data_IF_062245110855
#
_entry.id   IF_062245110855
#
_cell.length_a   1.000
_cell.length_b   1.000
_cell.length_c   1.000
_cell.angle_alpha   90.00
_cell.angle_beta   90.00
_cell.angle_gamma   90.00
#
_symmetry.space_group_name_H-M   'P 1'
#
loop_
_entity.id
_entity.type
_entity.pdbx_description
1 polymer ?
#
# COMPACT_ATOMS: atom_id res chain seq x y z
N UNK A 1 -6.32 1.68 -5.00
CA UNK A 1 -7.03 3.11 -5.81
C UNK A 1 -6.04 4.28 -5.98
N UNK A 2 -6.17 4.72 -6.69
CA UNK A 2 -5.11 5.95 -7.51
C UNK A 2 -5.18 7.34 -6.66
N UNK A 3 -6.48 7.36 -6.49
CA UNK A 3 -6.96 8.91 -5.17
C UNK A 3 -6.41 8.56 -3.61
N UNK A 4 -5.90 7.45 -3.67
CA UNK A 4 -5.46 6.83 -2.14
C UNK A 4 -4.16 7.93 -2.16
N UNK A 5 -3.63 8.95 -0.94
CA UNK A 5 -2.52 9.44 -0.50
C UNK A 5 -1.59 8.83 0.07
N UNK A 6 -0.63 8.31 -1.32
CA UNK A 6 0.74 7.93 -0.49
C UNK A 6 1.18 7.41 0.71
N UNK A 7 1.12 8.77 1.46
CA UNK A 7 1.42 8.48 3.13
C UNK A 7 0.71 7.24 3.42
N UNK A 8 -0.54 7.10 3.29
CA UNK A 8 -1.95 6.46 3.62
C UNK A 8 -1.43 4.99 3.37
N UNK A 9 -0.97 4.59 2.11
CA UNK A 9 -0.36 3.27 2.11
C UNK A 9 0.89 2.87 2.55
N UNK A 10 1.70 3.81 2.50
CA UNK A 10 2.76 3.48 3.64
C UNK A 10 2.49 3.14 4.61
N UNK A 11 1.66 3.88 5.43
CA UNK A 11 1.51 3.44 6.47
C UNK A 11 0.99 1.79 7.07
N UNK A 12 0.66 1.31 6.29
CA UNK A 12 0.11 0.10 5.63
C UNK A 12 1.39 -1.32 6.73
N UNK A 13 2.45 -1.13 6.72
CA UNK A 13 3.34 -1.68 6.82
C UNK A 13 3.42 -1.82 8.87
N UNK A 14 3.70 -0.34 9.10
CA UNK A 14 3.07 0.56 10.32
C UNK A 14 2.48 -0.62 11.26
N UNK A 15 0.48 -0.18 10.34
CA UNK A 15 -0.23 -0.49 11.28
C UNK A 15 -0.21 -2.34 11.41
N UNK A 16 0.45 -2.97 10.10
CA UNK A 16 0.46 -4.56 10.45
C UNK A 16 1.34 -5.21 11.50
N UNK A 17 2.39 -4.19 11.74
CA UNK A 17 3.11 -4.22 12.91
C UNK A 17 2.03 -4.24 13.97
N UNK A 18 2.02 -3.24 14.77
CA UNK A 18 1.06 -3.04 15.39
C UNK A 18 0.21 -3.34 16.06
N UNK A 19 -0.59 -4.22 14.94
CA UNK A 19 -1.48 -4.69 15.36
C UNK A 19 -1.82 -6.25 14.76
N UNK A 20 -0.24 -6.72 14.60
CA UNK A 20 0.12 -8.37 14.86
C UNK A 20 -0.41 -9.02 13.41
N UNK A 21 -0.59 -8.30 12.48
CA UNK A 21 -1.16 -9.04 11.11
C UNK A 21 0.07 -9.69 10.42
N UNK A 22 -0.19 -10.97 10.12
CA UNK A 22 1.04 -11.72 9.58
C UNK A 22 1.10 -11.86 8.25
N UNK A 23 0.47 -11.10 7.35
CA UNK A 23 0.50 -10.53 6.13
C UNK A 23 -0.31 -9.68 5.46
N UNK A 24 -0.77 -9.62 3.96
CA UNK A 24 -1.30 -8.52 3.37
C UNK A 24 -2.18 -9.50 2.28
N UNK A 25 -3.07 -8.59 1.84
CA UNK A 25 -3.50 -9.97 0.28
C UNK A 25 -4.40 -8.76 -0.29
N UNK A 26 -3.89 -8.80 -1.81
CA UNK A 26 -4.80 -8.06 -2.43
C UNK A 26 -5.31 -8.98 -3.67
N UNK A 27 -6.62 -8.83 -3.82
CA UNK A 27 -7.25 -8.95 -5.03
C UNK A 27 -6.42 -8.90 -6.55
N UNK A 28 -5.89 -7.69 -6.98
CA UNK A 28 -5.79 -7.19 -7.86
C UNK A 28 -4.08 -6.94 -8.09
N UNK A 29 -3.30 -8.15 -8.55
CA UNK A 29 -2.12 -7.31 -8.69
C UNK A 29 -2.29 -7.00 -9.87
N UNK A 30 -2.67 -8.04 -11.04
CA UNK A 30 -2.40 -7.55 -12.58
C UNK A 30 -3.84 -7.48 -13.54
N UNK A 31 -4.75 -7.42 -12.92
CA UNK A 31 -6.11 -7.56 -13.75
C UNK A 31 -6.30 -6.23 -14.87
N UNK A 32 -6.03 -6.93 -15.67
CA UNK A 32 -5.72 -6.07 -16.98
C UNK A 32 -7.14 -5.84 -17.81
N UNK A 33 -8.12 -6.61 -17.68
CA UNK A 33 -9.31 -6.98 -18.55
C UNK A 33 -10.38 -6.40 -18.04
N UNK A 34 -10.84 -5.79 -19.13
CA UNK A 34 -12.56 -5.30 -19.06
C UNK A 34 -13.43 -5.94 -18.38
N UNK A 35 -13.78 -5.82 -17.08
CA UNK A 35 -13.96 -6.35 -16.01
C UNK A 35 -15.31 -7.40 -16.29
N UNK A 36 -14.85 -8.80 -16.04
CA UNK A 36 -15.88 -10.17 -16.44
C UNK A 36 -15.67 -10.17 -17.57
N UNK A 37 -14.90 -9.95 -18.50
CA UNK A 37 -15.12 -10.60 -19.86
C UNK A 37 -13.58 -10.93 -20.21
N UNK A 38 -13.60 -11.08 -21.92
CA UNK A 38 -12.34 -12.28 -21.81
C UNK A 38 -11.24 -10.97 -22.87
N UNK A 39 -11.69 -9.46 -22.87
CA UNK A 39 -11.19 -8.10 -23.62
C UNK A 39 -10.26 -7.90 -22.43
N UNK A 40 -8.60 -7.46 -23.36
CA UNK A 40 -7.82 -6.52 -22.77
C UNK A 40 -8.47 -5.23 -22.48
N UNK A 41 -8.65 -4.64 -21.69
CA UNK A 41 -8.36 -3.10 -21.31
C UNK A 41 -7.25 -2.95 -21.27
N UNK A 42 -6.70 -1.16 -21.71
CA UNK A 42 -5.69 -0.98 -21.96
C UNK A 42 -5.23 0.33 -20.11
N UNK A 43 -4.59 -0.39 -19.33
CA UNK A 43 -4.43 0.20 -18.28
C UNK A 43 -3.62 1.72 -18.09
N UNK A 44 -3.27 1.82 -19.24
CA UNK A 44 -2.56 3.40 -19.03
C UNK A 44 -3.79 4.76 -19.60
N UNK A 45 -4.45 3.51 -20.15
CA UNK A 45 -5.74 4.61 -20.63
C UNK A 45 -6.78 4.89 -19.62
N UNK A 46 -7.40 3.79 -19.04
CA UNK A 46 -8.46 3.35 -18.19
C UNK A 46 -7.92 2.37 -16.75
N UNK A 47 -7.61 3.02 -15.50
CA UNK A 47 -7.58 1.98 -14.55
C UNK A 47 -8.75 1.56 -13.85
N UNK A 48 -9.82 1.82 -14.37
CA UNK A 48 -11.05 0.82 -13.64
C UNK A 48 -11.21 -0.18 -14.70
N UNK A 49 -11.03 -0.43 -15.67
CA UNK A 49 -10.87 -1.72 -16.85
C UNK A 49 -12.13 -1.49 -16.61
N UNK A 50 -12.63 -0.58 -17.31
CA UNK A 50 -14.23 -0.21 -17.75
C UNK A 50 -15.28 -1.02 -16.71
N UNK A 51 -14.84 -0.88 -16.12
CA UNK A 51 -15.63 -1.67 -14.35
C UNK A 51 -16.51 0.08 -13.45
N UNK A 52 -15.43 1.54 -13.93
CA UNK A 52 -16.44 2.22 -13.29
C UNK A 52 -18.35 2.42 -13.45
N UNK A 53 -19.16 3.10 -12.40
CA UNK A 53 -18.67 3.24 -10.39
C UNK A 53 -18.30 2.15 -9.84
N UNK A 54 -18.46 0.60 -10.49
CA UNK A 54 -18.69 0.04 -9.63
C UNK A 54 -17.23 -0.91 -8.95
N UNK A 55 -15.84 0.29 -9.71
CA UNK A 55 -14.47 -0.42 -9.26
C UNK A 55 -13.91 0.96 -9.05
N UNK A 56 -13.28 1.25 -8.01
CA UNK A 56 -12.52 2.87 -8.28
C UNK A 56 -11.38 2.41 -8.68
N UNK A 57 -10.82 3.56 -9.47
CA UNK A 57 -9.56 3.09 -10.50
C UNK A 57 -8.34 2.84 -9.33
N UNK A 58 -7.95 1.94 -10.27
CA UNK A 58 -6.47 1.18 -9.60
C UNK A 58 -7.00 0.58 -8.38
N UNK A 59 -8.10 -0.54 -8.50
CA UNK A 59 -8.09 -1.27 -7.52
C UNK A 59 -7.99 -2.38 -8.03
N UNK A 60 -8.56 -3.12 -9.24
CA UNK A 60 -8.17 -4.10 -10.16
C UNK A 60 -6.34 -4.79 -10.53
N UNK A 61 -5.40 -3.72 -10.14
CA UNK A 61 -4.21 -3.52 -10.58
C UNK A 61 -3.15 -2.31 -9.70
N UNK A 62 -2.44 -2.93 -9.31
CA UNK A 62 -1.04 -1.91 -9.02
C UNK A 62 -0.04 -2.17 -9.75
N UNK A 63 0.13 -2.97 -10.27
CA UNK A 63 1.43 -3.05 -12.08
C UNK A 63 0.76 -2.83 -13.46
N UNK A 64 1.59 -2.67 -13.66
CA UNK A 64 1.03 -1.95 -15.40
C UNK A 64 1.59 -3.02 -16.11
N UNK A 65 0.99 -3.16 -17.76
CA UNK A 65 2.20 -4.11 -18.72
C UNK A 65 3.13 -3.46 -19.05
N UNK A 66 3.95 -4.47 -19.51
CA UNK A 66 5.40 -3.32 -20.01
C UNK A 66 5.82 -4.92 -20.69
N UNK A 67 7.03 -4.20 -21.39
CA UNK A 67 7.49 -5.08 -22.92
C UNK A 67 8.18 -6.23 -22.64
N UNK A 68 8.86 -5.79 -21.47
CA UNK A 68 9.88 -7.40 -20.27
C UNK A 68 9.72 -7.37 -19.43
N UNK A 69 7.86 -7.45 -18.95
CA UNK A 69 7.53 -7.64 -18.03
C UNK A 69 6.73 -6.59 -16.97
N UNK A 70 6.14 -6.71 -15.97
CA UNK A 70 5.13 -5.61 -15.51
C UNK A 70 5.89 -4.68 -14.73
N UNK A 71 5.61 -3.33 -15.26
CA UNK A 71 5.85 -2.18 -14.70
C UNK A 71 5.35 -1.63 -13.51
N UNK A 72 6.44 -1.20 -12.18
CA UNK A 72 5.83 -1.45 -10.80
C UNK A 72 4.70 0.05 -10.73
N UNK A 73 3.74 0.54 -10.40
CA UNK A 73 3.47 1.61 -9.94
C UNK A 73 4.12 2.22 -8.87
N UNK A 74 4.01 3.80 -8.77
CA UNK A 74 4.25 4.49 -7.22
C UNK A 74 3.86 3.66 -6.17
N UNK A 75 2.47 3.31 -5.97
CA UNK A 75 1.66 2.38 -5.34
C UNK A 75 2.31 1.06 -4.69
N UNK A 76 2.34 0.64 -5.61
CA UNK A 76 3.34 -0.43 -5.45
C UNK A 76 4.79 -0.82 -4.45
N UNK A 77 5.53 0.46 -5.14
CA UNK A 77 7.03 0.50 -4.88
C UNK A 77 6.62 1.41 -3.02
N UNK A 78 5.64 2.44 -2.96
CA UNK A 78 5.17 2.85 -1.52
C UNK A 78 4.76 1.78 -1.05
N UNK A 79 3.80 0.52 -1.17
CA UNK A 79 3.51 -0.35 -0.67
C UNK A 79 4.68 -1.39 0.08
N UNK A 80 6.35 -1.30 -0.79
CA UNK A 80 7.00 -2.34 -0.56
C UNK A 80 7.86 -1.08 0.66
N UNK A 81 8.00 -0.30 0.36
CA UNK A 81 8.69 0.25 1.44
C UNK A 81 7.78 0.50 3.03
N UNK A 82 6.28 0.12 3.03
CA UNK A 82 5.62 0.21 3.61
C UNK A 82 6.21 -1.31 4.44
N UNK A 83 6.47 -2.41 3.79
CA UNK A 83 6.81 -3.66 4.27
C UNK A 83 8.40 -3.29 4.82
N UNK A 84 9.12 -2.52 4.43
CA UNK A 84 10.55 -2.57 5.12
C UNK A 84 10.76 -1.79 6.41
N UNK A 85 9.52 -0.89 5.99
CA UNK A 85 9.38 -0.52 7.61
C UNK A 85 8.72 -1.31 8.67
N UNK A 86 7.87 -2.25 8.36
CA UNK A 86 7.89 -3.29 8.71
C UNK A 86 9.23 -3.94 10.00
N UNK A 87 9.67 -4.64 8.63
CA UNK A 87 10.87 -5.24 9.06
C UNK A 87 12.02 -4.48 9.76
N UNK A 88 12.21 -3.43 9.76
CA UNK A 88 12.67 -2.17 10.25
C UNK A 88 12.28 -2.15 11.95
N UNK A 89 10.94 -2.15 12.33
CA UNK A 89 10.72 -2.00 13.60
C UNK A 89 10.45 -3.32 14.45
N UNK A 90 10.65 -4.43 13.40
CA UNK A 90 11.17 -5.70 14.28
C UNK A 90 12.44 -5.89 14.09
N UNK A 91 13.39 -5.80 13.21
CA UNK A 91 14.84 -5.81 13.51
C UNK A 91 15.85 -4.68 14.28
N UNK A 92 14.93 -3.83 14.41
CA UNK A 92 15.10 -2.52 15.76
C UNK A 92 14.60 -3.10 17.32
N UNK A 93 13.69 -4.37 17.12
CA UNK A 93 13.22 -4.23 18.60
C UNK A 93 12.21 -3.97 19.01
N UNK A 94 11.83 -3.01 18.49
CA UNK A 94 10.08 -1.74 18.88
C UNK A 94 9.13 -2.73 19.13
N UNK A 95 8.94 -2.83 20.05
CA UNK A 95 7.68 -3.73 20.68
C UNK A 95 6.24 -3.00 20.27
N UNK A 96 5.25 -3.87 19.56
CA UNK A 96 3.84 -3.49 19.29
C UNK A 96 3.35 -2.56 20.34
N UNK A 97 3.08 -2.53 21.33
CA UNK A 97 2.96 -1.51 22.66
C UNK A 97 4.12 -0.38 22.83
N UNK A 98 4.76 -0.11 22.40
CA UNK A 98 5.87 1.04 22.88
C UNK A 98 5.40 2.50 22.75
N UNK A 99 5.61 3.23 23.02
CA UNK A 99 4.65 4.19 23.44
C UNK A 99 4.99 5.42 21.96
N UNK A 100 5.67 4.98 21.26
CA UNK A 100 6.08 5.39 19.96
C UNK A 100 4.96 5.11 18.96
N UNK A 101 4.54 4.11 18.89
CA UNK A 101 2.87 3.30 18.01
C UNK A 101 1.63 3.73 18.91
N UNK A 102 1.73 4.67 20.15
CA UNK A 102 0.41 4.51 20.33
C UNK A 102 -0.58 5.39 19.49
N UNK A 103 -0.40 6.18 18.87
CA UNK A 103 -1.39 6.90 17.96
C UNK A 103 -2.03 5.90 16.89
N UNK A 104 -1.47 4.22 16.46
CA UNK A 104 -1.85 3.29 15.52
C UNK A 104 -2.70 2.85 16.56
N UNK A 105 -3.96 3.19 16.15
CA UNK A 105 -5.17 2.55 17.12
C UNK A 105 -5.93 1.35 16.24
N UNK A 106 -6.01 1.64 15.27
CA UNK A 106 -6.60 0.60 14.10
C UNK A 106 -6.90 1.25 12.97
N UNK A 107 -7.46 0.17 12.15
CA UNK A 107 -7.08 0.15 10.03
C UNK A 107 -7.56 1.68 9.70
N UNK A 108 -8.46 2.49 10.59
CA UNK A 108 -9.38 4.08 10.65
C UNK A 108 -8.38 4.73 11.21
N UNK A 109 -7.92 4.78 12.51
CA UNK A 109 -7.78 5.91 12.95
C UNK A 109 -6.01 5.72 13.08
N UNK A 110 -5.22 6.67 12.38
CA UNK A 110 -4.42 6.82 12.42
C UNK A 110 -3.78 7.98 11.97
N UNK A 111 -2.05 8.00 11.44
CA UNK A 111 -1.89 9.56 11.51
C UNK A 111 -1.57 9.25 9.61
N UNK A 112 -2.36 10.10 8.55
CA UNK A 112 -2.01 9.90 7.29
C UNK A 112 -1.12 10.71 6.57
N UNK A 113 -0.05 11.37 7.51
CA UNK A 113 0.80 12.31 7.00
C UNK A 113 2.30 12.09 6.67
N UNK A 114 2.96 12.26 5.87
CA UNK A 114 4.32 12.16 5.27
C UNK A 114 5.33 12.39 6.55
N UNK A 115 4.92 13.74 7.48
CA UNK A 115 5.90 14.48 8.30
C UNK A 115 5.95 13.26 9.61
N UNK A 116 4.22 12.24 10.19
CA UNK A 116 4.33 11.29 10.67
C UNK A 116 6.01 9.69 10.31
N UNK A 117 5.60 9.92 9.66
CA UNK A 117 6.37 8.71 8.71
C UNK A 117 7.79 8.86 9.00
N UNK A 118 8.51 10.62 8.39
CA UNK A 118 9.59 10.93 8.52
C UNK A 118 10.04 10.86 9.67
N UNK A 119 9.22 11.51 10.98
CA UNK A 119 9.96 11.81 12.34
C UNK A 119 9.73 10.16 12.98
N UNK A 120 8.85 9.22 12.94
CA UNK A 120 8.67 8.20 13.51
C UNK A 120 10.21 7.37 13.11
N UNK A 121 10.34 7.16 11.81
CA UNK A 121 11.83 6.83 11.09
C UNK A 121 12.68 7.03 11.78
N UNK A 122 13.03 8.52 11.89
CA UNK A 122 14.21 9.13 12.14
C UNK A 122 14.31 8.89 13.76
N UNK A 123 13.26 8.63 14.94
CA UNK A 123 13.24 8.29 16.22
C UNK A 123 14.34 6.46 16.19
N UNK A 124 13.87 6.09 15.03
CA UNK A 124 14.19 4.58 15.01
C UNK A 124 15.93 4.39 14.75
N UNK A 125 16.30 5.11 13.53
CA UNK A 125 17.83 5.33 12.96
C UNK A 125 18.17 6.05 13.87
N UNK A 126 17.84 6.96 14.99
CA UNK A 126 18.74 7.32 15.88
C UNK A 126 19.40 6.50 17.21
#
# INVERSE_FOLDING_TARGET
MLDTPLPKIRMAGWLFYKLGAKGFLHWGYNYWFVFCTAQISDPFMDASVGAWPGLPYGDPFVVYPGTDGPIDSIRWEVFAESLQDYALLQSAGIKPNAPMLESLLDYQSFPKSEKWLVDARAKILS
#
